data_IF_870246799650
#
_entry.id   IF_870246799650
#
_cell.length_a   1.000
_cell.length_b   1.000
_cell.length_c   1.000
_cell.angle_alpha   90.00
_cell.angle_beta   90.00
_cell.angle_gamma   90.00
#
_symmetry.space_group_name_H-M   'P 1'
#
loop_
_entity.id
_entity.type
_entity.pdbx_description
1 polymer ?
#
# COMPACT_ATOMS: atom_id res chain seq x y z
N UNK A 1 -42.71 -27.20 9.37
CA UNK A 1 -43.01 -25.76 8.51
C UNK A 1 -42.99 -24.92 8.74
N UNK A 2 -41.72 -24.29 9.16
CA UNK A 2 -41.17 -22.97 9.07
C UNK A 2 -40.20 -22.68 8.32
N UNK A 3 -40.68 -21.58 7.38
CA UNK A 3 -39.81 -21.00 6.51
C UNK A 3 -39.08 -19.90 6.96
N UNK A 4 -37.71 -20.57 6.38
CA UNK A 4 -36.47 -19.34 6.60
C UNK A 4 -36.65 -18.13 5.56
N UNK A 5 -37.13 -16.85 6.19
CA UNK A 5 -37.16 -15.58 5.41
C UNK A 5 -35.30 -15.56 5.18
N UNK A 6 -34.98 -15.78 3.83
CA UNK A 6 -33.69 -15.16 3.52
C UNK A 6 -33.48 -13.62 3.43
N UNK A 7 -32.37 -13.25 4.46
CA UNK A 7 -31.97 -12.17 4.26
C UNK A 7 -31.37 -11.79 3.14
N UNK A 8 -31.85 -10.93 2.19
CA UNK A 8 -31.15 -10.25 1.28
C UNK A 8 -30.07 -9.33 1.66
N UNK A 9 -28.93 -9.90 1.26
CA UNK A 9 -27.74 -9.26 1.65
C UNK A 9 -28.19 -7.82 0.89
N UNK A 10 -27.98 -6.57 1.73
CA UNK A 10 -27.90 -5.62 1.49
C UNK A 10 -26.91 -4.74 0.34
N UNK A 11 -27.08 -4.57 -0.60
CA UNK A 11 -26.50 -3.75 -1.83
C UNK A 11 -25.81 -2.84 -1.19
N UNK A 12 -24.69 -2.38 -0.48
CA UNK A 12 -23.52 -1.35 -0.39
C UNK A 12 -23.70 -0.74 -1.68
N UNK A 13 -24.39 0.40 -1.60
CA UNK A 13 -24.69 1.30 -2.63
C UNK A 13 -23.49 2.12 -2.12
N UNK A 14 -22.65 1.97 -3.00
CA UNK A 14 -21.17 3.05 -3.17
C UNK A 14 -21.84 4.13 -3.92
N UNK A 15 -22.78 5.04 -3.28
CA UNK A 15 -22.72 6.59 -3.83
C UNK A 15 -21.21 7.03 -3.32
N UNK A 16 -20.41 6.84 -4.48
CA UNK A 16 -19.13 7.97 -4.65
C UNK A 16 -20.25 9.05 -4.26
N UNK A 17 -19.04 10.09 -3.05
CA UNK A 17 -19.55 11.11 -2.71
C UNK A 17 -19.75 12.33 -4.06
N UNK A 18 -20.61 12.50 -4.60
CA UNK A 18 -20.94 13.65 -5.88
C UNK A 18 -21.05 15.05 -5.18
N UNK A 19 -20.69 15.45 -4.07
CA UNK A 19 -20.56 16.63 -3.51
C UNK A 19 -21.45 16.72 -2.52
N UNK A 20 -22.56 15.97 -2.04
CA UNK A 20 -23.44 15.60 -1.22
C UNK A 20 -22.79 15.24 0.58
N UNK A 21 -21.85 15.06 1.14
CA UNK A 21 -21.93 15.57 1.89
C UNK A 21 -21.67 16.71 2.61
N UNK A 22 -22.12 16.20 4.27
CA UNK A 22 -22.14 17.77 5.41
C UNK A 22 -20.79 17.68 5.79
N UNK A 23 -20.22 19.07 5.81
CA UNK A 23 -19.07 19.96 5.85
C UNK A 23 -18.49 19.28 7.24
N UNK A 24 -17.04 18.69 7.06
CA UNK A 24 -15.98 18.54 5.99
C UNK A 24 -16.75 17.40 5.33
N UNK A 25 -16.11 17.49 3.96
CA UNK A 25 -16.10 16.04 3.58
C UNK A 25 -14.78 15.64 2.59
N UNK A 26 -14.92 14.01 3.56
CA UNK A 26 -13.31 13.74 3.33
C UNK A 26 -12.50 13.72 2.29
N UNK A 27 -13.91 13.38 1.03
CA UNK A 27 -13.25 13.55 -0.71
C UNK A 27 -12.71 14.65 -1.47
N UNK A 28 -13.64 15.70 -0.94
CA UNK A 28 -13.16 17.27 -1.27
C UNK A 28 -11.56 17.35 -0.09
N UNK A 29 -11.30 17.78 0.88
CA UNK A 29 -10.32 17.53 1.76
C UNK A 29 -9.27 16.80 1.16
N UNK A 30 -9.65 15.41 1.00
CA UNK A 30 -8.17 14.66 0.01
C UNK A 30 -8.55 15.54 -1.44
N UNK A 31 -8.96 15.79 -2.08
CA UNK A 31 -8.97 16.27 -3.55
C UNK A 31 -7.99 17.60 -3.30
N UNK A 32 -8.57 18.76 -2.74
CA UNK A 32 -7.76 19.69 -2.12
C UNK A 32 -5.92 19.49 -1.44
N UNK A 33 -6.10 18.60 -0.66
CA UNK A 33 -4.91 17.74 -0.60
C UNK A 33 -3.89 16.97 -1.65
N UNK A 34 -4.36 16.57 -2.72
CA UNK A 34 -4.01 16.21 -4.25
C UNK A 34 -3.63 17.82 -4.79
N UNK A 35 -4.44 19.01 -5.10
CA UNK A 35 -4.16 20.05 -5.63
C UNK A 35 -2.79 20.50 -4.90
N UNK A 36 -2.56 20.54 -3.43
CA UNK A 36 -1.47 20.65 -2.64
C UNK A 36 0.17 19.99 -3.39
N UNK A 37 -0.42 18.81 -3.85
CA UNK A 37 0.70 17.85 -4.01
C UNK A 37 1.20 18.26 -5.11
N UNK A 38 0.27 18.09 -6.09
CA UNK A 38 0.53 18.47 -7.54
C UNK A 38 0.99 19.82 -7.68
N UNK A 39 0.22 20.82 -6.94
CA UNK A 39 1.87 22.40 -6.94
C UNK A 39 2.70 22.65 -6.39
N UNK A 40 2.99 21.87 -5.35
CA UNK A 40 4.61 20.80 -4.84
C UNK A 40 5.47 20.23 -6.23
N UNK A 41 4.99 19.59 -6.54
CA UNK A 41 5.62 18.70 -7.36
C UNK A 41 5.60 19.67 -9.01
N UNK A 42 5.05 20.72 -8.97
CA UNK A 42 4.72 21.62 -10.24
C UNK A 42 4.32 21.17 -10.96
N UNK A 43 3.44 20.41 -11.14
CA UNK A 43 2.55 19.00 -12.31
C UNK A 43 1.43 20.36 -12.41
N UNK A 44 0.82 19.98 -13.29
CA UNK A 44 -0.49 20.76 -13.93
C UNK A 44 -1.74 20.15 -12.74
N UNK A 45 -2.60 21.72 -12.25
CA UNK A 45 -3.86 20.93 -11.58
C UNK A 45 -4.60 19.92 -11.89
N UNK A 46 -5.32 19.11 -10.90
CA UNK A 46 -5.67 17.98 -11.03
C UNK A 46 -6.97 18.40 -11.80
N UNK A 47 -7.69 18.32 -12.72
CA UNK A 47 -8.84 18.51 -13.23
C UNK A 47 -10.49 17.47 -13.04
N UNK A 48 -11.00 17.85 -12.05
CA UNK A 48 -12.35 17.34 -11.52
C UNK A 48 -13.27 16.90 -12.67
N UNK A 49 -13.47 15.84 -13.26
CA UNK A 49 -14.44 14.67 -14.25
C UNK A 49 -15.54 14.54 -13.84
N UNK A 50 -16.17 14.26 -12.36
CA UNK A 50 -17.25 13.11 -11.73
C UNK A 50 -18.62 13.83 -12.14
N UNK A 51 -18.44 15.01 -12.42
CA UNK A 51 -20.42 15.20 -13.09
C UNK A 51 -20.12 14.62 -14.76
N UNK A 52 -19.45 14.07 -15.19
CA UNK A 52 -18.92 14.21 -16.82
C UNK A 52 -18.31 12.57 -17.00
N UNK A 53 -19.25 11.61 -16.09
CA UNK A 53 -18.90 9.60 -15.65
C UNK A 53 -18.40 9.44 -17.31
N UNK A 54 -17.22 8.79 -17.12
CA UNK A 54 -16.66 8.17 -18.65
C UNK A 54 -17.59 6.92 -19.00
N UNK A 55 -17.53 7.14 -20.44
CA UNK A 55 -18.66 6.10 -20.40
C UNK A 55 -17.60 4.80 -22.04
N UNK A 56 -16.49 5.84 -22.15
CA UNK A 56 -15.90 4.94 -23.35
C UNK A 56 -15.29 3.38 -22.56
N UNK A 57 -15.77 2.64 -23.75
CA UNK A 57 -15.72 1.07 -23.68
C UNK A 57 -13.84 0.82 -23.07
N UNK A 58 -13.34 0.86 -21.90
CA UNK A 58 -11.72 0.50 -21.81
C UNK A 58 -11.85 -0.76 -22.35
N UNK A 59 -11.08 -1.53 -23.41
CA UNK A 59 -10.75 -2.70 -23.51
C UNK A 59 -9.49 -2.76 -23.36
N UNK A 60 -9.00 -2.69 -22.76
CA UNK A 60 -7.42 -2.91 -22.47
C UNK A 60 -6.75 -3.44 -20.97
N UNK A 61 -5.40 -3.54 -21.08
CA UNK A 61 -5.35 -3.88 -19.12
C UNK A 61 -5.77 -2.51 -18.63
N UNK A 62 -6.64 -3.23 -17.34
CA UNK A 62 -6.94 -2.25 -16.25
C UNK A 62 -5.70 -2.40 -14.83
N UNK A 63 -4.19 -1.77 -14.78
CA UNK A 63 -4.13 -1.75 -13.88
C UNK A 63 -4.12 -0.83 -12.41
N UNK A 64 -4.19 -1.32 -11.80
CA UNK A 64 -5.08 0.09 -10.12
C UNK A 64 -4.04 -0.52 -9.32
N UNK A 65 -3.37 1.28 -9.12
CA UNK A 65 -2.97 1.34 -7.69
C UNK A 65 -3.04 1.79 -6.60
N UNK A 66 -3.50 0.57 -5.82
CA UNK A 66 -4.53 1.20 -4.56
C UNK A 66 -3.42 2.06 -3.67
N UNK A 67 -3.08 3.31 -3.26
CA UNK A 67 -2.10 3.93 -2.78
C UNK A 67 -2.52 5.25 -1.77
N UNK A 68 -1.60 6.10 -0.92
CA UNK A 68 -2.05 7.25 -1.02
C UNK A 68 -0.81 8.01 -2.17
N UNK A 69 -1.13 9.45 -2.59
CA UNK A 69 -0.75 10.31 -3.64
C UNK A 69 0.68 10.09 -3.76
N UNK A 70 1.28 10.91 -2.85
CA UNK A 70 2.79 10.51 -2.56
C UNK A 70 3.75 9.03 -2.80
N UNK A 71 3.02 8.15 -2.42
CA UNK A 71 3.58 6.94 -2.92
C UNK A 71 3.73 6.67 -4.45
N UNK A 72 2.50 6.78 -4.59
CA UNK A 72 2.00 6.38 -5.94
C UNK A 72 1.96 7.53 -7.42
N UNK A 73 2.42 8.54 -7.33
CA UNK A 73 2.64 9.63 -8.13
C UNK A 73 3.58 9.28 -9.40
N UNK A 74 4.94 8.85 -9.04
CA UNK A 74 5.89 8.48 -10.02
C UNK A 74 5.21 7.29 -10.80
N UNK A 75 5.01 6.25 -10.43
CA UNK A 75 4.20 4.69 -10.69
C UNK A 75 3.00 5.19 -11.63
N UNK A 76 2.02 6.30 -11.41
CA UNK A 76 0.69 6.32 -11.97
C UNK A 76 1.18 7.25 -13.25
N UNK A 77 2.37 8.23 -13.16
CA UNK A 77 2.35 9.45 -14.46
C UNK A 77 3.16 8.38 -15.24
N UNK A 78 4.26 8.00 -15.20
CA UNK A 78 5.10 6.83 -15.64
C UNK A 78 4.40 5.86 -16.76
N UNK A 79 3.55 5.30 -15.57
CA UNK A 79 2.64 4.37 -16.07
C UNK A 79 1.41 4.96 -17.33
N UNK A 80 0.24 6.16 -16.83
CA UNK A 80 0.33 6.33 -17.76
C UNK A 80 0.82 6.92 -19.24
N UNK A 81 2.27 7.92 -19.02
CA UNK A 81 3.28 8.09 -20.52
C UNK A 81 3.06 6.80 -21.40
N UNK A 82 3.45 5.78 -20.53
CA UNK A 82 3.82 4.45 -22.03
C UNK A 82 2.49 3.52 -21.92
N UNK A 83 1.12 4.00 -21.28
CA UNK A 83 -0.03 3.32 -21.12
C UNK A 83 -1.38 4.15 -21.12
N UNK A 84 -1.67 5.02 -21.98
CA UNK A 84 -2.79 6.31 -21.60
C UNK A 84 -3.83 5.79 -20.79
N UNK A 85 -4.18 5.74 -19.67
CA UNK A 85 -5.59 5.28 -19.15
C UNK A 85 -5.69 3.90 -19.03
N UNK A 86 -4.46 2.87 -18.79
CA UNK A 86 -4.45 1.85 -18.24
C UNK A 86 -3.59 1.59 -16.83
N UNK A 87 -2.88 2.42 -16.41
CA UNK A 87 -2.60 2.64 -15.25
C UNK A 87 -3.68 3.57 -14.53
N UNK A 88 -4.44 2.64 -13.34
CA UNK A 88 -5.31 3.64 -12.14
C UNK A 88 -4.75 4.24 -10.58
N UNK A 89 -4.90 4.79 -10.41
CA UNK A 89 -4.74 5.11 -9.27
C UNK A 89 -6.02 6.07 -8.22
N UNK A 90 -6.33 4.45 -7.41
CA UNK A 90 -7.58 4.74 -6.16
C UNK A 90 -6.70 5.44 -5.20
N UNK A 91 -7.35 5.94 -4.72
CA UNK A 91 -7.00 5.91 -3.01
C UNK A 91 -7.66 6.06 -2.14
N UNK A 92 -8.81 5.15 -2.50
CA UNK A 92 -9.47 4.74 -1.17
C UNK A 92 -10.29 3.28 -1.72
N UNK A 93 -10.33 1.97 -1.27
CA UNK A 93 -10.97 1.04 -0.87
C UNK A 93 -12.39 1.22 -1.75
N UNK A 94 -12.67 2.03 -1.06
CA UNK A 94 -14.66 2.36 -1.42
C UNK A 94 -14.52 3.03 -2.70
N UNK A 95 -13.68 2.72 -3.92
CA UNK A 95 -13.78 3.64 -4.88
C UNK A 95 -13.76 1.76 -6.13
N UNK A 96 -13.71 0.72 -5.45
CA UNK A 96 -13.23 -0.51 -6.15
C UNK A 96 -14.77 -1.47 -5.12
N UNK A 97 -15.23 -1.90 -6.32
CA UNK A 97 -16.22 -3.21 -5.53
C UNK A 97 -15.49 -4.81 -6.34
N UNK A 98 -15.72 -5.80 -5.11
CA UNK A 98 -15.32 -6.95 -5.17
C UNK A 98 -16.92 -7.55 -5.57
N UNK A 99 -16.76 -8.49 -6.73
CA UNK A 99 -18.14 -9.22 -7.22
C UNK A 99 -17.63 -10.31 -7.48
N UNK A 100 -18.69 -11.70 -7.53
CA UNK A 100 -18.32 -12.80 -8.31
C UNK A 100 -17.80 -12.72 -9.36
N UNK A 101 -17.08 -13.35 -10.04
CA UNK A 101 -16.34 -13.68 -11.11
C UNK A 101 -16.93 -14.33 -11.93
N UNK A 102 -17.59 -14.05 -13.66
CA UNK A 102 -17.87 -14.19 -14.41
C UNK A 102 -17.35 -15.73 -15.38
N UNK A 103 -15.82 -15.85 -14.60
CA UNK A 103 -15.10 -16.87 -15.69
C UNK A 103 -14.76 -18.26 -14.30
N UNK A 104 -14.73 -17.36 -13.17
CA UNK A 104 -14.07 -18.18 -12.02
C UNK A 104 -15.09 -18.62 -10.84
N UNK A 105 -16.41 -19.47 -11.09
CA UNK A 105 -17.10 -19.52 -10.13
C UNK A 105 -17.01 -19.17 -8.39
N UNK A 106 -16.14 -19.64 -7.98
CA UNK A 106 -15.41 -19.73 -6.64
C UNK A 106 -14.47 -18.76 -6.23
N UNK A 107 -14.35 -17.65 -7.36
CA UNK A 107 -13.53 -16.58 -7.10
C UNK A 107 -14.13 -15.23 -7.19
N UNK A 108 -13.79 -14.34 -6.59
CA UNK A 108 -14.29 -12.34 -6.99
C UNK A 108 -13.46 -11.77 -8.06
N UNK A 109 -14.21 -10.65 -8.67
CA UNK A 109 -13.07 -10.10 -9.72
C UNK A 109 -13.71 -8.83 -9.35
N UNK A 110 -12.38 -7.89 -9.49
CA UNK A 110 -12.58 -6.05 -8.91
C UNK A 110 -12.47 -5.86 -9.89
N UNK A 111 -13.67 -4.42 -9.68
CA UNK A 111 -13.97 -3.58 -10.60
C UNK A 111 -13.83 -1.91 -9.70
N UNK A 112 -13.50 -1.31 -10.67
CA UNK A 112 -13.03 0.23 -10.13
C UNK A 112 -13.97 1.47 -11.17
N UNK A 113 -14.55 2.15 -10.12
CA UNK A 113 -15.97 2.72 -10.42
C UNK A 113 -15.40 4.46 -10.61
N UNK A 114 -14.34 4.99 -9.77
CA UNK A 114 -13.74 6.18 -9.62
C UNK A 114 -11.96 5.85 -9.31
N UNK A 115 -11.39 6.71 -9.97
CA UNK A 115 -9.87 6.83 -9.89
C UNK A 115 -9.23 8.17 -10.36
N UNK A 116 -8.08 8.21 -10.25
CA UNK A 116 -7.10 9.18 -11.08
C UNK A 116 -6.94 8.74 -12.45
N UNK A 117 -6.89 9.39 -13.45
CA UNK A 117 -6.22 9.10 -14.76
C UNK A 117 -5.26 9.60 -15.41
N UNK A 118 -4.62 9.89 -16.31
CA UNK A 118 -3.75 10.81 -16.99
C UNK A 118 -3.98 10.36 -18.49
N UNK A 119 -3.41 11.79 -19.37
CA UNK A 119 -3.38 11.56 -20.69
C UNK A 119 -1.68 11.44 -20.76
N UNK A 120 -1.41 11.30 -22.62
CA UNK A 120 -0.38 11.44 -22.51
C UNK A 120 0.99 13.09 -22.54
N UNK A 121 0.01 13.49 -22.05
CA UNK A 121 0.49 15.25 -22.13
C UNK A 121 0.52 15.34 -20.27
N UNK A 122 0.70 14.43 -19.51
CA UNK A 122 0.56 14.31 -18.14
C UNK A 122 -0.19 15.21 -17.46
N UNK A 123 -1.57 15.87 -18.10
CA UNK A 123 -2.86 15.91 -17.17
C UNK A 123 -3.17 14.99 -17.12
N UNK A 124 -3.56 15.20 -15.65
CA UNK A 124 -4.40 14.58 -14.46
C UNK A 124 -5.69 14.65 -14.58
N UNK A 125 -6.71 13.79 -14.05
CA UNK A 125 -7.99 13.74 -14.25
C UNK A 125 -8.58 13.03 -12.80
N UNK A 126 -9.98 13.60 -12.31
CA UNK A 126 -10.56 12.75 -11.20
C UNK A 126 -11.43 12.49 -11.81
N UNK A 127 -11.65 10.86 -12.07
CA UNK A 127 -12.82 10.49 -13.39
C UNK A 127 -13.46 9.41 -12.77
N UNK A 128 -14.88 9.63 -13.04
CA UNK A 128 -16.09 8.76 -12.59
C UNK A 128 -16.18 7.89 -13.89
N UNK A 129 -16.32 6.23 -13.69
CA UNK A 129 -16.89 5.08 -15.14
C UNK A 129 -18.11 5.17 -14.83
N UNK A 130 -18.90 4.85 -15.94
CA UNK A 130 -20.44 5.35 -16.15
C UNK A 130 -20.59 3.43 -15.91
N UNK A 131 -19.27 2.69 -16.78
CA UNK A 131 -19.44 1.21 -16.06
C UNK A 131 -18.06 0.79 -15.59
N UNK A 132 -17.98 0.23 -14.55
CA UNK A 132 -16.85 0.05 -13.42
C UNK A 132 -15.96 -0.94 -14.22
N UNK A 133 -14.70 -0.50 -14.84
CA UNK A 133 -13.43 -1.27 -15.23
C UNK A 133 -13.17 -2.28 -14.51
N UNK A 134 -13.18 -3.64 -15.27
CA UNK A 134 -12.72 -4.74 -14.33
C UNK A 134 -11.25 -4.58 -14.61
N UNK A 135 -10.78 -4.60 -13.25
CA UNK A 135 -9.21 -4.68 -12.76
C UNK A 135 -8.18 -6.09 -13.07
N UNK A 136 -7.19 -5.99 -13.90
CA UNK A 136 -6.80 -6.52 -14.64
C UNK A 136 -5.15 -7.06 -13.95
N UNK A 137 -4.85 -6.24 -12.96
CA UNK A 137 -3.92 -6.17 -11.64
C UNK A 137 -3.84 -5.15 -10.83
N UNK A 138 -3.66 -5.70 -9.49
CA UNK A 138 -3.97 -5.01 -8.45
C UNK A 138 -2.37 -4.50 -7.42
N UNK A 139 -2.40 -3.12 -7.33
CA UNK A 139 -0.80 -3.12 -6.88
C UNK A 139 -1.51 -2.44 -5.62
N UNK A 140 -1.40 -3.05 -3.97
CA UNK A 140 -1.96 -2.46 -2.86
C UNK A 140 -0.89 -2.46 -2.17
N UNK A 141 -0.93 -0.51 -1.38
CA UNK A 141 -0.30 -0.20 -0.95
C UNK A 141 -0.65 0.57 0.58
N UNK A 142 -2.24 0.53 0.03
CA UNK A 142 -3.42 0.28 1.57
C UNK A 142 -3.28 -0.64 2.57
N UNK A 143 -2.32 -0.79 3.16
CA UNK A 143 -2.76 -2.10 3.92
C UNK A 143 -1.68 -1.45 5.23
N UNK A 144 -1.67 -2.54 6.57
CA UNK A 144 -1.35 -1.58 7.87
C UNK A 144 0.35 -1.85 7.57
N UNK A 145 0.63 -2.27 6.94
CA UNK A 145 2.45 -2.64 6.92
C UNK A 145 2.66 -1.62 5.94
N UNK A 146 2.06 -1.13 5.47
CA UNK A 146 2.97 0.10 4.17
C UNK A 146 2.34 1.49 4.91
N UNK A 147 1.34 1.66 5.48
CA UNK A 147 0.77 2.90 5.74
C UNK A 147 1.00 2.68 7.45
N UNK A 148 1.51 2.20 8.33
CA UNK A 148 2.26 2.06 9.95
C UNK A 148 0.69 2.00 10.53
N UNK A 149 -0.44 1.13 9.63
CA UNK A 149 -1.83 0.78 10.26
C UNK A 149 -2.28 2.25 10.24
N UNK A 150 -2.22 3.48 9.52
CA UNK A 150 -3.05 4.68 9.54
C UNK A 150 -4.24 3.90 8.47
N UNK A 151 -4.06 3.18 7.51
CA UNK A 151 -4.97 2.85 6.57
C UNK A 151 -5.07 0.99 6.28
N UNK A 152 -6.03 0.68 6.23
CA UNK A 152 -6.20 -1.27 6.55
C UNK A 152 -7.34 -1.13 5.39
N UNK A 153 -7.95 -0.47 4.94
CA UNK A 153 -8.87 -0.78 3.87
C UNK A 153 -8.40 -1.38 2.74
N UNK A 154 -7.33 -1.57 2.14
CA UNK A 154 -7.00 -2.52 0.90
C UNK A 154 -7.32 -3.92 1.26
N UNK A 155 -6.74 -4.08 2.65
CA UNK A 155 -6.69 -5.70 2.90
C UNK A 155 -8.00 -6.31 2.87
N UNK A 156 -8.97 -6.03 3.10
CA UNK A 156 -10.04 -6.98 3.00
C UNK A 156 -10.32 -6.56 1.66
N UNK A 157 -9.99 -5.70 0.92
CA UNK A 157 -10.16 -5.60 -0.80
C UNK A 157 -9.79 -6.76 -1.66
N UNK A 158 -8.34 -6.72 -1.17
CA UNK A 158 -7.07 -7.87 -1.47
C UNK A 158 -6.50 -9.33 -0.59
N UNK A 159 -8.27 -9.67 0.23
CA UNK A 159 -8.15 -10.76 0.92
C UNK A 159 -8.41 -11.85 -0.55
N UNK A 160 -8.11 -12.80 0.12
CA UNK A 160 -8.29 -14.38 -0.97
C UNK A 160 -9.18 -14.18 -1.74
N UNK A 161 -9.58 -15.41 -2.54
CA UNK A 161 -10.16 -15.74 -3.18
C UNK A 161 -10.71 -14.24 -4.14
N UNK A 162 -9.75 -14.20 -5.29
CA UNK A 162 -9.71 -12.99 -5.93
C UNK A 162 -8.93 -14.00 -7.34
N UNK A 163 -9.44 -13.52 -8.72
CA UNK A 163 -9.12 -13.89 -10.02
C UNK A 163 -8.25 -12.69 -10.53
N UNK A 164 -8.53 -11.72 -9.77
CA UNK A 164 -7.38 -10.79 -10.17
C UNK A 164 -5.86 -10.66 -9.62
N UNK A 165 -5.20 -11.01 -10.20
CA UNK A 165 -3.57 -10.77 -9.67
C UNK A 165 -3.21 -9.88 -8.49
N UNK A 166 -2.58 -9.85 -8.11
CA UNK A 166 -1.87 -8.50 -7.13
C UNK A 166 -0.71 -8.70 -6.87
N UNK A 167 -0.19 -7.37 -6.71
CA UNK A 167 1.10 -7.40 -6.33
C UNK A 167 1.95 -7.97 -5.34
N UNK A 168 1.64 -8.18 -4.34
CA UNK A 168 1.52 -8.85 -3.22
C UNK A 168 0.55 -9.86 -2.20
N UNK A 169 1.03 -10.42 -0.99
CA UNK A 169 0.22 -11.28 -0.55
C UNK A 169 0.06 -10.32 0.85
N UNK A 170 -0.64 -10.27 2.06
CA UNK A 170 -0.57 -9.73 3.24
C UNK A 170 0.13 -10.45 4.08
N UNK A 171 0.41 -11.79 3.72
CA UNK A 171 1.30 -12.53 4.50
C UNK A 171 2.93 -11.93 3.58
N UNK A 172 3.46 -11.83 2.48
CA UNK A 172 4.60 -11.52 1.79
C UNK A 172 4.95 -9.84 2.60
N UNK A 173 3.88 -8.80 2.48
CA UNK A 173 4.09 -7.44 2.66
C UNK A 173 4.32 -7.60 4.27
N UNK A 174 3.91 -8.25 5.35
CA UNK A 174 4.91 -8.60 6.76
C UNK A 174 6.48 -9.12 6.62
N UNK A 175 6.25 -9.85 5.57
CA UNK A 175 8.00 -10.33 5.41
C UNK A 175 8.90 -9.04 4.78
N UNK A 176 8.45 -9.00 3.40
CA UNK A 176 9.65 -7.64 2.95
C UNK A 176 9.63 -6.64 3.08
N UNK A 177 8.21 -6.27 4.25
CA UNK A 177 8.41 -4.74 4.76
C UNK A 177 9.31 -4.88 5.74
N UNK A 178 9.95 -6.04 6.90
CA UNK A 178 11.13 -6.37 7.69
C UNK A 178 11.97 -6.35 6.90
N UNK A 179 12.48 -4.81 7.48
CA UNK A 179 14.24 -4.86 6.84
C UNK A 179 15.00 -5.85 8.02
N UNK A 180 14.76 -5.82 9.37
CA UNK A 180 16.01 -7.08 9.95
C UNK A 180 15.37 -8.45 9.35
N UNK A 181 14.66 -8.76 9.09
CA UNK A 181 14.40 -10.08 8.88
C UNK A 181 14.65 -10.33 7.24
N UNK A 182 14.87 -9.42 6.50
CA UNK A 182 15.36 -9.66 5.02
C UNK A 182 17.05 -9.18 5.19
N UNK A 183 17.12 -8.85 6.08
CA UNK A 183 18.78 -8.47 6.29
C UNK A 183 19.64 -9.96 7.00
N UNK A 184 18.95 -10.60 7.86
CA UNK A 184 18.89 -12.15 8.23
C UNK A 184 18.82 -12.64 7.05
N UNK A 185 18.04 -12.61 6.68
CA UNK A 185 18.12 -13.74 5.08
C UNK A 185 18.94 -13.91 4.49
N UNK A 186 19.27 -12.44 3.88
CA UNK A 186 20.39 -12.18 2.64
C UNK A 186 21.75 -12.52 3.68
N UNK A 187 21.62 -12.09 5.44
CA UNK A 187 22.94 -12.85 5.89
C UNK A 187 23.49 -14.42 5.85
N UNK A 188 21.73 -15.14 6.27
CA UNK A 188 22.10 -16.35 5.64
C UNK A 188 22.66 -17.19 4.38
N UNK A 189 22.24 -16.35 3.33
CA UNK A 189 22.60 -17.21 2.12
C UNK A 189 24.26 -16.42 1.45
N UNK A 190 24.58 -15.27 2.33
CA UNK A 190 25.84 -14.94 1.71
C UNK A 190 25.87 -13.38 0.71
N UNK A 191 24.12 -13.16 0.31
CA UNK A 191 24.19 -12.09 -0.30
C UNK A 191 24.60 -10.83 0.48
N UNK A 192 25.04 -9.71 -0.32
CA UNK A 192 25.46 -8.59 0.33
C UNK A 192 24.41 -7.69 1.01
N UNK A 193 24.29 -7.08 2.26
CA UNK A 193 23.88 -6.66 3.05
C UNK A 193 24.46 -5.10 3.95
N UNK A 194 23.77 -4.44 4.51
CA UNK A 194 24.21 -3.78 5.33
C UNK A 194 24.84 -4.03 6.52
N UNK A 195 25.83 -3.29 7.17
CA UNK A 195 25.96 -4.08 8.36
C UNK A 195 24.68 -3.37 9.32
N UNK A 196 24.24 -4.22 10.18
CA UNK A 196 22.96 -4.05 10.67
C UNK A 196 23.12 -3.71 12.35
N UNK A 197 22.35 -3.36 13.04
CA UNK A 197 21.37 -3.52 14.28
C UNK A 197 20.42 -2.57 13.96
N UNK A 198 19.53 -3.81 14.57
CA UNK A 198 17.58 -4.18 14.73
C UNK A 198 17.52 -3.60 16.07
N UNK A 199 16.47 -3.53 16.55
CA UNK A 199 15.80 -3.35 17.95
C UNK A 199 14.47 -4.05 17.95
N UNK A 200 13.53 -4.82 18.44
CA UNK A 200 12.54 -5.85 18.29
C UNK A 200 11.88 -5.69 19.72
N UNK A 201 10.59 -5.91 19.46
CA UNK A 201 9.68 -6.14 20.69
C UNK A 201 8.98 -7.13 21.07
N UNK A 202 8.81 -8.09 22.34
CA UNK A 202 8.05 -9.21 21.92
C UNK A 202 6.73 -8.70 21.92
N UNK A 203 5.56 -9.70 21.16
CA UNK A 203 4.74 -9.08 20.63
C UNK A 203 4.00 -9.81 19.42
N UNK A 204 5.37 -9.56 18.60
CA UNK A 204 5.32 -9.55 17.13
C UNK A 204 5.51 -11.27 17.01
N UNK A 205 4.34 -11.67 16.67
CA UNK A 205 4.38 -13.24 16.13
C UNK A 205 5.58 -13.92 15.29
N UNK A 206 6.07 -15.18 15.87
CA UNK A 206 6.75 -16.16 15.33
C UNK A 206 8.19 -15.43 13.68
N UNK A 207 8.53 -14.41 13.54
CA UNK A 207 10.01 -14.02 12.95
C UNK A 207 11.03 -14.08 13.63
N UNK A 208 10.74 -14.53 15.11
CA UNK A 208 12.27 -14.51 16.01
C UNK A 208 13.49 -15.79 16.26
N UNK A 209 12.64 -16.73 15.55
CA UNK A 209 13.65 -17.93 15.03
C UNK A 209 14.95 -17.33 13.80
N UNK A 210 14.37 -15.91 13.34
CA UNK A 210 15.45 -15.44 12.04
C UNK A 210 16.41 -14.35 12.60
N UNK A 211 15.72 -13.96 13.95
CA UNK A 211 16.64 -12.60 14.46
C UNK A 211 17.60 -13.56 15.54
N UNK A 212 17.73 -14.53 16.43
CA UNK A 212 18.33 -15.37 16.88
C UNK A 212 19.66 -15.87 16.76
N UNK A 213 19.68 -15.83 15.08
CA UNK A 213 20.81 -16.59 14.66
C UNK A 213 21.82 -15.48 14.33
N UNK A 214 23.21 -15.71 15.07
CA UNK A 214 24.38 -15.29 15.42
C UNK A 214 24.79 -15.07 13.63
N UNK A 215 24.86 -13.95 13.11
CA UNK A 215 25.20 -13.43 12.10
C UNK A 215 26.44 -12.25 12.26
N UNK A 216 27.61 -12.28 12.02
CA UNK A 216 28.84 -10.93 11.86
C UNK A 216 28.46 -9.83 12.23
N UNK A 217 27.38 -9.66 11.03
CA UNK A 217 27.05 -8.59 10.18
C UNK A 217 25.79 -7.69 10.73
N UNK A 218 25.18 -8.88 11.39
CA UNK A 218 23.69 -8.58 11.87
C UNK A 218 23.63 -8.98 13.41
N UNK A 219 23.17 -7.80 13.84
CA UNK A 219 22.95 -7.61 15.46
C UNK A 219 21.00 -7.44 15.57
N UNK A 220 20.62 -8.16 16.53
CA UNK A 220 18.85 -7.95 16.62
C UNK A 220 18.82 -8.18 18.42
N UNK A 221 18.72 -7.02 18.80
CA UNK A 221 18.49 -6.36 20.13
C UNK A 221 17.33 -6.61 20.39
N UNK A 222 16.71 -7.82 21.23
CA UNK A 222 15.09 -7.64 22.00
C UNK A 222 15.41 -6.61 22.74
N UNK A 223 14.30 -6.33 22.72
CA UNK A 223 13.81 -5.02 23.72
C UNK A 223 12.77 -5.83 24.60
N UNK A 224 12.48 -5.44 25.81
CA UNK A 224 11.79 -6.15 26.66
C UNK A 224 10.71 -4.69 27.10
N UNK A 225 9.46 -4.70 27.31
CA UNK A 225 8.68 -3.36 28.25
C UNK A 225 9.30 -2.40 29.26
N UNK A 226 10.25 -3.37 30.03
CA UNK A 226 11.68 -2.95 30.65
C UNK A 226 12.56 -1.83 30.11
N UNK A 227 13.18 -2.50 28.95
CA UNK A 227 14.52 -1.98 27.85
C UNK A 227 13.74 -1.26 27.15
N UNK A 228 12.86 -0.57 27.38
CA UNK A 228 12.49 0.57 26.41
C UNK A 228 12.89 1.45 27.55
N UNK A 229 13.54 1.77 28.01
CA UNK A 229 14.59 3.20 28.42
C UNK A 229 15.55 3.54 27.48
N UNK A 230 15.41 4.60 26.69
CA UNK A 230 16.32 5.47 26.02
C UNK A 230 17.42 5.00 26.07
N UNK A 231 17.99 4.68 27.35
CA UNK A 231 19.10 4.35 28.01
C UNK A 231 19.89 3.26 27.30
N UNK A 232 18.76 2.38 27.63
CA UNK A 232 19.63 0.97 26.75
C UNK A 232 19.53 1.06 25.36
N UNK A 233 18.52 1.45 24.55
CA UNK A 233 18.88 1.43 23.27
C UNK A 233 20.28 2.62 22.74
N UNK A 234 20.53 3.55 23.76
CA UNK A 234 21.47 4.43 23.21
C UNK A 234 23.26 4.19 23.24
N UNK A 235 22.80 3.24 24.12
CA UNK A 235 24.38 2.05 25.12
C UNK A 235 24.22 0.94 23.53
N UNK A 236 23.78 0.74 23.02
CA UNK A 236 23.52 -0.53 21.93
C UNK A 236 23.58 -0.11 20.55
N UNK A 237 23.05 1.06 20.28
CA UNK A 237 23.67 1.89 19.24
C UNK A 237 25.27 2.49 19.51
N UNK A 238 25.77 2.87 20.30
CA UNK A 238 26.99 3.31 20.23
C UNK A 238 28.36 2.38 20.81
N UNK A 239 27.56 1.24 21.04
CA UNK A 239 28.50 -0.39 21.16
C UNK A 239 28.50 -0.80 19.82
N UNK A 240 27.74 -0.42 18.41
CA UNK A 240 27.28 -0.61 17.09
C UNK A 240 28.22 0.15 16.84
N UNK A 241 27.86 1.60 17.03
CA UNK A 241 28.84 2.87 16.05
C UNK A 241 30.00 2.72 16.40
N UNK A 242 30.77 2.20 17.57
CA UNK A 242 32.20 2.38 18.11
C UNK A 242 33.26 0.96 17.86
N UNK A 243 31.99 0.04 16.86
CA UNK A 243 32.87 -1.14 16.86
C UNK A 243 33.63 -1.17 15.51
N UNK A 244 34.55 -2.06 15.66
CA UNK A 244 35.51 -2.61 13.95
C UNK A 244 34.59 -2.66 13.03
N UNK A 245 33.43 -3.09 12.59
CA UNK A 245 32.77 -3.75 11.70
C UNK A 245 32.26 -2.46 10.54
N UNK A 246 32.27 -0.93 11.29
CA UNK A 246 32.01 -0.02 10.73
C UNK A 246 33.54 0.60 10.39
N UNK A 247 34.48 -0.06 10.52
CA UNK A 247 35.52 1.08 10.15
C UNK A 247 36.15 1.62 8.55
N UNK A 248 35.27 1.08 7.90
CA UNK A 248 35.59 1.10 6.31
C UNK A 248 33.97 2.19 5.67
N UNK A 249 33.57 2.21 6.82
CA UNK A 249 31.78 3.34 6.09
C UNK A 249 31.71 4.92 6.79
N UNK A 250 32.28 5.33 6.08
CA UNK A 250 31.59 7.62 6.09
C UNK A 250 30.21 7.34 7.09
N UNK A 251 29.66 6.52 6.71
CA UNK A 251 27.58 6.93 7.00
C UNK A 251 27.05 5.85 7.26
N UNK A 252 26.41 6.37 8.65
CA UNK A 252 25.20 5.27 9.42
C UNK A 252 23.73 5.98 8.52
N UNK A 253 22.74 5.11 8.15
CA UNK A 253 21.48 5.03 7.75
C UNK A 253 20.44 4.72 8.93
N UNK A 254 19.78 5.95 9.81
CA UNK A 254 19.28 5.49 10.69
C UNK A 254 17.71 5.47 9.86
N UNK A 255 17.02 4.11 10.12
CA UNK A 255 15.53 4.26 9.67
C UNK A 255 14.78 3.01 10.45
N UNK A 256 13.38 3.96 10.89
CA UNK A 256 12.73 3.71 11.75
C UNK A 256 12.01 2.77 10.54
N UNK A 257 11.64 1.24 11.01
CA UNK A 257 10.77 0.20 10.65
C UNK A 257 10.44 -0.39 11.53
N UNK A 258 9.31 -1.03 11.33
CA UNK A 258 8.43 -1.53 13.29
C UNK A 258 7.35 -0.89 13.41
N UNK A 259 6.25 -1.36 13.99
CA UNK A 259 4.96 -1.25 14.34
C UNK A 259 5.48 -0.35 15.70
#
# INVERSE_FOLDING_TARGET
MMTAQSATRDNLTIQACLGQCTDPCPVQEQFQLFQTVFNQLKLPPIVDRREHPRSDAHRGITIVVLAELVEAVNVFLEGNRQCPGGVLLAMSAGWMSRRPSPDHPDLDTLYIHQAMTADRGGQTYLDVFSHPRRVSYLVNHLTGFTTEFRRTEGEELAAFGLDTPTSSSLLLNRRADDKLLTTSMCATVGVAHPITVGFWLPGDHNLHQHYSNNYPTVTAVKLTSRDLDIRHVEAKVREFLTSGMLADYEKVFISLFGV
#
